data_IF_711062917588
#
_entry.id   IF_711062917588
#
_cell.length_a   1.000
_cell.length_b   1.000
_cell.length_c   1.000
_cell.angle_alpha   90.00
_cell.angle_beta   90.00
_cell.angle_gamma   90.00
#
_symmetry.space_group_name_H-M   'P 1'
#
loop_
_entity.id
_entity.type
_entity.pdbx_description
1 polymer ?
#
# COMPACT_ATOMS: atom_id res chain seq x y z
N UNK A 1 5.42 17.43 0.60
CA UNK A 1 4.90 15.92 0.78
C UNK A 1 5.13 15.64 2.32
N UNK A 2 4.25 15.38 2.49
CA UNK A 2 3.64 14.33 4.00
C UNK A 2 3.33 13.02 3.99
N UNK A 3 4.24 11.96 4.73
CA UNK A 3 3.20 11.05 4.93
C UNK A 3 3.66 10.17 6.44
N UNK A 4 3.31 9.28 6.84
CA UNK A 4 3.71 8.14 7.29
C UNK A 4 5.37 7.94 8.12
N UNK A 5 6.29 8.19 7.11
CA UNK A 5 7.53 8.11 7.18
C UNK A 5 8.34 9.73 7.65
N UNK A 6 7.12 10.38 7.53
CA UNK A 6 8.04 12.21 7.33
C UNK A 6 6.93 13.12 6.84
N UNK A 7 8.09 14.43 6.66
CA UNK A 7 8.25 15.73 5.47
C UNK A 7 9.10 15.55 5.13
N UNK A 8 8.99 16.17 4.04
CA UNK A 8 9.46 16.08 2.37
C UNK A 8 9.30 17.72 1.88
N UNK A 9 10.51 18.34 2.05
CA UNK A 9 10.22 19.81 1.19
C UNK A 9 11.64 19.46 -0.33
N UNK A 10 11.30 19.39 -1.71
CA UNK A 10 11.96 19.65 -2.22
C UNK A 10 12.48 18.15 -2.17
N UNK A 11 12.17 16.99 -1.90
CA UNK A 11 12.58 15.47 -1.86
C UNK A 11 13.64 15.59 -0.59
N UNK A 12 14.12 16.32 0.03
CA UNK A 12 14.63 16.53 1.50
C UNK A 12 13.54 15.77 2.84
N UNK A 13 13.98 15.23 3.76
CA UNK A 13 13.30 14.80 4.53
C UNK A 13 13.71 15.68 5.84
N UNK A 14 12.54 16.62 6.29
CA UNK A 14 12.73 17.30 7.10
C UNK A 14 12.45 17.05 8.46
N UNK A 15 11.37 16.30 8.62
CA UNK A 15 10.99 15.83 9.81
C UNK A 15 10.61 14.29 9.83
N UNK A 16 10.91 13.24 10.96
CA UNK A 16 10.34 12.04 10.72
C UNK A 16 8.95 11.78 12.05
N UNK A 17 8.57 10.90 11.70
CA UNK A 17 7.46 9.91 12.48
C UNK A 17 6.10 9.73 11.69
N UNK A 18 5.13 10.13 12.27
CA UNK A 18 3.48 9.86 11.44
C UNK A 18 3.16 11.29 11.07
N UNK A 19 3.40 11.59 10.38
CA UNK A 19 2.94 12.95 9.20
C UNK A 19 2.09 13.12 8.76
N UNK A 20 1.59 12.29 8.88
CA UNK A 20 0.23 12.40 8.16
C UNK A 20 -1.38 12.82 8.60
N UNK A 21 -0.87 14.05 9.40
CA UNK A 21 -2.21 14.44 10.15
C UNK A 21 -2.16 16.13 9.39
N UNK A 22 -3.26 16.64 10.11
CA UNK A 22 -3.65 17.66 9.46
C UNK A 22 -1.93 18.88 9.92
N UNK A 23 -1.24 19.04 11.13
CA UNK A 23 -0.54 19.32 11.71
C UNK A 23 0.24 19.84 10.34
N UNK A 24 1.09 18.54 10.00
CA UNK A 24 2.36 18.69 9.23
C UNK A 24 1.87 18.92 8.03
N UNK A 25 0.37 18.51 7.28
CA UNK A 25 -0.17 19.54 6.39
C UNK A 25 0.08 21.37 6.26
N UNK A 26 -0.67 21.89 7.59
CA UNK A 26 -0.26 23.12 8.08
C UNK A 26 1.05 23.71 7.57
N UNK A 27 1.97 23.00 8.28
CA UNK A 27 3.37 23.00 8.02
C UNK A 27 4.09 23.32 6.71
N UNK A 28 3.92 22.43 6.04
CA UNK A 28 4.11 22.38 4.85
C UNK A 28 3.35 23.54 3.70
N UNK A 29 1.91 23.80 3.79
CA UNK A 29 1.27 24.95 3.31
C UNK A 29 1.78 25.79 4.15
N UNK A 30 2.89 26.37 5.01
CA UNK A 30 3.24 27.45 5.23
C UNK A 30 4.62 27.73 4.64
N UNK A 31 5.24 26.73 4.01
CA UNK A 31 6.75 26.56 4.09
C UNK A 31 7.09 27.59 2.71
N UNK A 32 7.73 28.39 3.02
CA UNK A 32 7.83 29.45 1.82
C UNK A 32 8.38 28.75 0.11
N UNK A 33 9.08 27.81 0.77
CA UNK A 33 9.39 27.22 -0.83
C UNK A 33 8.79 26.18 -1.49
N UNK A 34 7.27 26.19 -1.06
CA UNK A 34 6.06 24.85 -1.40
C UNK A 34 5.96 25.87 -2.57
N UNK A 35 5.47 25.26 -3.57
CA UNK A 35 4.15 25.84 -4.67
C UNK A 35 2.97 24.96 -4.79
N UNK A 36 3.17 23.42 -4.60
CA UNK A 36 2.83 22.49 -4.72
C UNK A 36 2.77 21.50 -3.52
N UNK A 37 1.54 20.81 -2.82
CA UNK A 37 2.11 19.56 -2.04
C UNK A 37 0.99 18.53 -2.61
N UNK A 38 1.94 17.29 -1.90
CA UNK A 38 1.03 15.97 -1.58
C UNK A 38 0.97 15.70 0.10
N UNK A 39 -0.44 15.47 0.25
CA UNK A 39 -0.25 14.84 1.72
C UNK A 39 -1.08 13.07 1.67
N UNK A 40 -0.67 12.88 2.20
CA UNK A 40 -1.35 11.50 2.86
C UNK A 40 -1.51 11.70 4.27
N UNK A 41 -3.33 11.26 3.90
CA UNK A 41 -4.43 11.87 4.79
C UNK A 41 -5.07 10.70 5.84
N UNK A 42 -4.51 10.80 6.98
CA UNK A 42 -4.40 9.26 7.97
C UNK A 42 -6.47 9.34 8.81
N UNK A 43 -7.01 8.66 8.70
CA UNK A 43 -8.09 8.69 9.18
C UNK A 43 -8.14 9.48 11.20
N UNK A 44 -6.96 9.35 11.61
CA UNK A 44 -6.93 9.68 12.69
C UNK A 44 -6.46 10.98 13.56
N UNK A 45 -5.79 11.38 12.27
CA UNK A 45 -5.60 13.27 11.99
C UNK A 45 -6.90 13.67 11.38
N UNK A 46 -8.02 13.49 10.91
CA UNK A 46 -9.29 14.09 10.01
C UNK A 46 -10.54 14.06 11.34
N UNK A 47 -10.20 12.70 12.36
CA UNK A 47 -11.19 12.28 12.84
C UNK A 47 -10.80 13.50 14.42
N UNK A 48 -9.56 14.33 14.70
CA UNK A 48 -9.15 14.58 15.48
C UNK A 48 -9.21 16.51 15.23
N UNK A 49 -8.72 16.81 13.67
CA UNK A 49 -8.47 18.33 13.33
C UNK A 49 -8.65 18.63 12.16
N UNK A 50 -9.65 17.66 11.47
CA UNK A 50 -9.96 17.52 10.30
C UNK A 50 -8.59 17.70 9.17
N UNK A 51 -8.84 18.26 8.36
CA UNK A 51 -7.74 18.63 7.08
C UNK A 51 -6.52 19.10 6.91
N UNK A 52 -6.79 20.25 7.74
CA UNK A 52 -5.43 20.92 7.58
C UNK A 52 -5.69 22.00 6.61
N UNK A 53 -6.11 21.93 5.63
CA UNK A 53 -6.56 22.79 4.42
C UNK A 53 -8.32 22.99 4.26
N UNK A 54 -8.78 23.79 3.83
CA UNK A 54 -9.78 24.32 2.90
C UNK A 54 -10.25 23.37 1.84
N UNK A 55 -9.76 23.15 1.18
CA UNK A 55 -10.05 22.65 -0.70
C UNK A 55 -8.70 21.50 -1.06
N UNK A 56 -8.83 21.23 -2.27
CA UNK A 56 -7.46 20.80 -2.79
C UNK A 56 -8.16 20.35 -4.19
N UNK A 57 -7.07 20.35 -5.03
CA UNK A 57 -7.30 20.04 -6.53
C UNK A 57 -7.85 18.70 -6.59
N UNK A 58 -6.96 17.73 -6.42
CA UNK A 58 -7.18 16.37 -6.71
C UNK A 58 -7.12 15.58 -5.32
N UNK A 59 -7.78 14.58 -5.05
CA UNK A 59 -8.24 13.50 -3.63
C UNK A 59 -7.79 12.52 -4.37
N UNK A 60 -7.38 11.46 -3.75
CA UNK A 60 -7.42 10.36 -4.26
C UNK A 60 -7.70 9.29 -3.49
N UNK A 61 -8.22 8.10 -3.92
CA UNK A 61 -8.92 7.03 -3.06
C UNK A 61 -8.30 5.73 -3.91
N UNK A 62 -7.87 5.00 -3.04
CA UNK A 62 -7.17 3.77 -3.86
C UNK A 62 -7.96 2.78 -3.51
N UNK A 63 -8.55 2.28 -2.10
CA UNK A 63 -9.30 1.44 -1.83
C UNK A 63 -9.64 1.36 -0.26
N UNK A 64 -10.70 0.69 0.51
CA UNK A 64 -11.19 0.91 1.77
C UNK A 64 -11.26 -0.42 2.01
N UNK A 65 -10.49 -0.78 2.77
CA UNK A 65 -9.91 -2.18 3.30
C UNK A 65 -11.04 -2.54 4.68
N UNK A 66 -11.38 -3.82 4.59
CA UNK A 66 -12.06 -4.22 5.69
C UNK A 66 -10.44 -4.18 6.66
N UNK A 67 -9.94 -4.53 7.02
CA UNK A 67 -8.56 -4.26 8.02
C UNK A 67 -8.33 -3.43 8.26
N UNK A 68 -9.02 -1.72 8.14
CA UNK A 68 -8.26 -0.64 8.39
C UNK A 68 -8.88 0.24 9.42
N UNK A 69 -7.94 -0.96 10.19
CA UNK A 69 -8.45 0.13 12.36
C UNK A 69 -9.56 0.23 12.65
N UNK A 70 -10.62 -0.99 12.11
CA UNK A 70 -11.77 -0.78 12.71
C UNK A 70 -11.90 -1.22 14.22
N UNK A 71 -12.55 -0.88 15.05
CA UNK A 71 -12.77 -0.97 16.29
C UNK A 71 -12.32 0.07 16.84
N UNK A 72 -11.42 1.10 16.39
CA UNK A 72 -11.08 2.00 17.20
C UNK A 72 -11.77 3.42 16.50
N UNK A 73 -11.86 4.16 18.44
CA UNK A 73 -11.96 5.77 17.93
C UNK A 73 -13.54 5.60 17.35
N UNK A 74 -14.86 4.30 18.06
CA UNK A 74 -15.88 4.53 17.66
C UNK A 74 -15.69 4.13 16.16
N UNK A 75 -14.88 3.81 15.17
CA UNK A 75 -14.93 3.75 13.98
C UNK A 75 -15.24 1.91 13.85
N UNK A 76 -16.66 1.39 13.40
CA UNK A 76 -16.29 -0.20 13.91
C UNK A 76 -17.16 -0.84 12.35
N UNK A 77 -17.50 -0.14 11.87
CA UNK A 77 -18.43 -0.65 10.21
C UNK A 77 -17.30 -0.27 8.94
N UNK A 78 -17.26 -0.39 8.27
CA UNK A 78 -16.54 -0.09 6.71
C UNK A 78 -17.17 1.16 6.18
N UNK A 79 -18.72 1.24 6.59
CA UNK A 79 -19.40 2.59 6.20
C UNK A 79 -19.15 3.90 7.27
N UNK A 80 -18.49 3.46 8.21
CA UNK A 80 -18.62 4.14 8.79
C UNK A 80 -16.43 4.95 8.86
N UNK A 81 -16.18 3.89 8.50
CA UNK A 81 -14.67 4.06 7.62
C UNK A 81 -14.97 5.11 6.79
N UNK A 82 -15.92 4.82 5.29
CA UNK A 82 -15.57 5.45 4.56
C UNK A 82 -16.00 7.14 4.68
N UNK A 83 -16.95 7.22 5.56
CA UNK A 83 -17.51 8.51 5.83
C UNK A 83 -16.06 9.79 6.41
N UNK A 84 -15.74 9.03 6.88
CA UNK A 84 -14.20 9.75 7.52
C UNK A 84 -13.00 10.04 6.40
N UNK A 85 -12.88 8.42 5.72
CA UNK A 85 -12.61 9.10 4.52
C UNK A 85 -12.67 9.90 2.97
N UNK A 86 -14.04 9.89 3.17
CA UNK A 86 -14.71 10.81 2.12
C UNK A 86 -14.47 11.95 2.13
N UNK A 87 -13.95 12.76 3.54
CA UNK A 87 -13.91 13.98 4.02
C UNK A 87 -13.26 14.71 2.87
N UNK A 88 -11.77 14.53 2.10
CA UNK A 88 -11.08 14.42 1.06
C UNK A 88 -11.46 14.49 -0.01
N UNK A 89 -12.91 14.08 -0.33
CA UNK A 89 -13.61 13.87 -1.62
C UNK A 89 -14.27 15.28 -1.81
N UNK A 90 -15.21 15.52 -0.26
CA UNK A 90 -16.03 16.05 -0.19
C UNK A 90 -15.16 17.69 -0.37
N UNK A 91 -14.27 17.60 -0.32
CA UNK A 91 -13.59 19.24 -0.07
C UNK A 91 -12.21 18.77 -1.68
N UNK A 92 -12.76 18.35 -2.39
CA UNK A 92 -12.63 18.79 -3.54
C UNK A 92 -12.56 20.13 -4.05
N UNK A 93 -12.15 21.06 -4.87
CA UNK A 93 -12.68 22.27 -5.20
C UNK A 93 -13.51 21.65 -6.96
N UNK A 94 -14.26 22.86 -7.06
CA UNK A 94 -15.47 22.95 -7.78
C UNK A 94 -14.53 22.50 -9.48
N UNK A 95 -13.25 23.08 -9.88
CA UNK A 95 -11.98 22.86 -10.85
C UNK A 95 -12.13 21.68 -10.60
N UNK A 96 -11.14 20.97 -9.62
CA UNK A 96 -10.78 20.22 -9.33
C UNK A 96 -10.82 18.48 -9.48
N UNK A 97 -10.69 17.31 -9.20
CA UNK A 97 -10.75 16.13 -9.54
C UNK A 97 -11.02 15.16 -8.44
N UNK A 98 -11.71 13.98 -8.07
CA UNK A 98 -10.99 12.87 -7.21
C UNK A 98 -10.91 11.89 -8.07
N UNK A 99 -9.79 11.20 -8.02
CA UNK A 99 -9.31 10.32 -8.50
C UNK A 99 -9.86 8.73 -7.75
N UNK A 100 -10.95 7.79 -7.96
CA UNK A 100 -11.00 6.92 -7.58
C UNK A 100 -10.95 5.68 -8.21
N UNK A 101 -11.45 4.78 -7.33
CA UNK A 101 -10.91 2.97 -7.71
C UNK A 101 -12.35 3.06 -7.87
N UNK A 102 -12.52 2.05 -9.57
CA UNK A 102 -13.86 1.76 -9.90
C UNK A 102 -13.85 0.19 -9.32
N UNK A 103 -12.85 -0.90 -9.15
CA UNK A 103 -12.95 -1.90 -8.52
C UNK A 103 -13.50 -1.88 -6.91
N UNK A 104 -13.24 -0.77 -6.09
CA UNK A 104 -14.03 -0.90 -5.31
C UNK A 104 -15.30 -0.48 -4.64
N UNK A 105 -16.38 -1.10 -4.92
CA UNK A 105 -17.70 -0.10 -4.25
C UNK A 105 -17.79 0.89 -3.05
N UNK A 106 -17.38 0.94 -2.44
CA UNK A 106 -17.28 2.02 -1.36
C UNK A 106 -16.59 3.27 -2.11
N UNK A 107 -15.53 3.05 -2.11
CA UNK A 107 -14.47 3.99 -3.07
C UNK A 107 -15.63 5.03 -4.04
N UNK A 108 -16.36 3.75 -5.21
CA UNK A 108 -17.50 4.39 -5.90
C UNK A 108 -18.26 4.75 -5.66
N UNK A 109 -19.21 4.69 -4.20
CA UNK A 109 -19.92 5.37 -3.70
C UNK A 109 -19.61 6.89 -3.10
N UNK A 110 -18.43 7.25 -3.41
CA UNK A 110 -17.88 8.95 -2.29
C UNK A 110 -17.80 9.41 -3.95
N UNK A 111 -18.32 9.32 -5.19
CA UNK A 111 -17.88 9.85 -6.66
C UNK A 111 -19.09 10.92 -6.83
N UNK A 112 -20.56 10.46 -5.66
CA UNK A 112 -21.49 11.63 -6.24
C UNK A 112 -21.46 12.63 -4.74
N UNK A 113 -20.26 12.66 -3.92
CA UNK A 113 -19.89 13.52 -3.04
C UNK A 113 -18.92 14.10 -3.23
N UNK A 114 -18.45 14.09 -4.59
CA UNK A 114 -17.62 14.88 -5.13
C UNK A 114 -18.09 16.26 -5.52
N UNK A 115 -17.78 17.74 -5.22
CA UNK A 115 -18.02 18.80 -6.43
C UNK A 115 -17.25 18.92 -7.18
N UNK A 116 -16.14 18.40 -7.51
CA UNK A 116 -15.16 18.55 -9.14
C UNK A 116 -16.32 17.42 -10.05
N UNK A 117 -14.61 17.41 -11.17
CA UNK A 117 -14.81 16.10 -11.68
C UNK A 117 -14.31 14.28 -11.15
N UNK A 118 -15.13 13.36 -12.06
CA UNK A 118 -14.58 12.07 -11.04
C UNK A 118 -13.17 11.79 -12.24
N UNK A 119 -12.20 11.13 -11.96
CA UNK A 119 -11.83 10.10 -12.56
C UNK A 119 -11.30 8.91 -12.02
N UNK A 120 -12.19 7.67 -12.62
CA UNK A 120 -12.19 6.46 -12.55
C UNK A 120 -10.74 5.58 -12.79
N UNK A 121 -10.45 5.03 -11.85
CA UNK A 121 -9.42 3.53 -12.74
C UNK A 121 -9.77 2.15 -12.11
N UNK A 122 -9.73 1.44 -12.96
CA UNK A 122 -9.35 0.13 -12.49
C UNK A 122 -8.51 -0.87 -13.40
N UNK A 123 -8.26 -1.67 -12.93
CA UNK A 123 -7.43 -2.74 -14.22
C UNK A 123 -8.15 -3.21 -14.78
N UNK A 124 -9.41 -3.55 -14.81
CA UNK A 124 -10.39 -4.06 -15.87
C UNK A 124 -11.14 -3.36 -16.32
N UNK A 125 -10.77 -2.99 -17.76
CA UNK A 125 -11.10 -2.35 -18.17
C UNK A 125 -13.06 -2.40 -19.00
N UNK A 126 -13.13 -3.69 -18.44
CA UNK A 126 -14.67 -4.11 -18.75
C UNK A 126 -15.46 -3.65 -17.38
N UNK A 127 -14.70 -3.27 -15.99
CA UNK A 127 -15.11 -2.92 -14.72
C UNK A 127 -16.78 -2.04 -15.22
N UNK A 128 -17.70 -2.75 -14.79
CA UNK A 128 -19.14 -1.74 -14.98
C UNK A 128 -19.13 0.00 -14.80
N UNK A 129 -18.78 0.29 -13.90
CA UNK A 129 -18.74 2.02 -13.48
C UNK A 129 -18.17 2.52 -14.83
N UNK A 130 -16.67 1.52 -14.60
CA UNK A 130 -15.38 2.51 -15.57
C UNK A 130 -16.17 2.48 -17.14
N UNK A 131 -16.83 1.19 -17.57
CA UNK A 131 -17.09 0.88 -18.58
C UNK A 131 -18.50 2.64 -18.69
N UNK A 132 -19.28 2.57 -17.77
CA UNK A 132 -20.45 3.66 -17.55
C UNK A 132 -19.58 4.92 -17.98
N UNK A 133 -18.80 5.11 -17.33
CA UNK A 133 -17.76 6.88 -17.13
C UNK A 133 -17.35 6.91 -18.95
N UNK A 134 -16.99 5.88 -18.97
CA UNK A 134 -16.29 5.98 -20.06
C UNK A 134 -17.14 5.95 -21.53
N UNK A 135 -18.21 5.70 -21.48
CA UNK A 135 -19.13 5.42 -22.29
C UNK A 135 -19.65 7.07 -22.53
N UNK A 136 -19.55 7.63 -21.44
CA UNK A 136 -19.71 9.18 -21.57
C UNK A 136 -18.80 9.69 -21.95
N UNK A 137 -17.79 9.74 -22.61
CA UNK A 137 -17.07 10.29 -23.18
C UNK A 137 -15.86 11.32 -21.73
N UNK A 138 -16.03 10.55 -20.07
CA UNK A 138 -15.16 11.27 -18.85
C UNK A 138 -14.23 10.46 -19.04
N UNK A 139 -13.27 10.72 -18.09
CA UNK A 139 -12.05 10.47 -18.10
C UNK A 139 -11.65 9.16 -17.48
N UNK A 140 -11.11 8.33 -17.79
CA UNK A 140 -11.19 6.83 -17.12
C UNK A 140 -9.70 6.46 -17.36
N UNK A 141 -9.00 5.49 -16.20
CA UNK A 141 -7.60 4.73 -16.89
C UNK A 141 -7.64 3.31 -16.34
N UNK A 142 -6.93 2.55 -17.15
CA UNK A 142 -7.80 1.02 -17.28
C UNK A 142 -6.16 0.39 -17.82
N UNK A 143 -6.08 -0.76 -17.12
CA UNK A 143 -5.41 -1.95 -18.43
C UNK A 143 -5.81 -2.12 -19.52
N UNK A 144 -4.97 -2.36 -21.10
CA UNK A 144 -5.73 -2.90 -21.84
C UNK A 144 -4.44 -3.62 -22.72
N UNK A 145 -4.16 -4.48 -22.40
CA UNK A 145 -2.96 -5.42 -23.19
C UNK A 145 -2.04 -5.18 -21.62
N UNK A 146 -1.15 -5.07 -22.38
CA UNK A 146 0.97 -4.42 -21.70
C UNK A 146 0.33 -3.01 -21.66
N UNK A 147 -0.29 -2.29 -21.32
CA UNK A 147 -0.12 -1.11 -21.11
C UNK A 147 -1.36 -0.40 -20.19
N UNK A 148 -0.93 0.56 -19.36
CA UNK A 148 -1.98 1.27 -18.62
C UNK A 148 -2.61 2.27 -19.75
N UNK A 149 -4.35 2.15 -19.87
CA UNK A 149 -4.30 3.77 -20.79
C UNK A 149 -5.15 4.90 -20.23
N UNK A 150 -5.44 5.93 -20.11
CA UNK A 150 -5.91 6.89 -20.39
C UNK A 150 -6.95 7.55 -21.24
N UNK A 151 -7.97 7.62 -20.87
CA UNK A 151 -9.19 8.01 -21.97
C UNK A 151 -10.22 8.69 -21.75
N UNK A 152 -10.19 9.66 -22.87
CA UNK A 152 -10.88 10.73 -22.42
C UNK A 152 -11.97 10.92 -23.64
N UNK A 153 -13.01 10.34 -23.93
CA UNK A 153 -14.10 10.70 -25.36
C UNK A 153 -13.29 9.77 -26.10
N UNK A 154 -12.74 10.26 -27.70
CA UNK A 154 -11.56 9.86 -28.31
C UNK A 154 -10.20 9.44 -28.00
N UNK A 155 -9.75 10.10 -27.37
CA UNK A 155 -8.91 10.87 -26.68
C UNK A 155 -7.89 9.62 -26.09
N UNK A 156 -6.71 9.12 -26.49
CA UNK A 156 -6.28 7.73 -25.79
C UNK A 156 -4.62 8.26 -25.53
N UNK A 157 -4.15 8.13 -24.12
CA UNK A 157 -2.88 8.35 -24.21
C UNK A 157 -2.15 6.49 -23.66
N UNK A 158 -1.45 5.93 -23.44
CA UNK A 158 -0.79 5.09 -23.26
C UNK A 158 0.55 4.79 -22.77
N UNK A 159 0.53 4.03 -21.65
CA UNK A 159 1.52 3.71 -20.63
C UNK A 159 2.32 2.63 -21.10
N UNK A 160 2.99 1.72 -21.19
CA UNK A 160 3.77 1.05 -21.32
C UNK A 160 4.10 0.05 -20.09
N UNK A 161 3.78 -1.04 -19.92
CA UNK A 161 3.83 -1.54 -18.52
C UNK A 161 5.60 -2.02 -18.24
N UNK A 162 5.79 -2.10 -19.08
CA UNK A 162 7.69 -2.49 -19.39
C UNK A 162 7.95 -1.09 -19.12
N UNK A 163 7.59 -0.08 -19.24
CA UNK A 163 8.37 1.31 -18.95
C UNK A 163 8.62 1.46 -17.77
N UNK A 164 7.25 0.83 -16.70
CA UNK A 164 7.08 1.15 -15.60
C UNK A 164 7.36 0.35 -14.55
N UNK A 165 8.70 0.43 -14.32
CA UNK A 165 9.71 -0.58 -13.26
C UNK A 165 8.95 -1.10 -12.05
N UNK A 166 8.28 -0.04 -11.31
CA UNK A 166 7.41 -0.36 -9.99
C UNK A 166 6.52 -1.77 -10.49
N UNK A 167 5.45 -1.92 -11.57
CA UNK A 167 4.75 -2.59 -11.66
C UNK A 167 5.45 -4.42 -12.10
N UNK A 168 6.49 -4.23 -12.41
CA UNK A 168 7.18 -5.42 -12.60
C UNK A 168 6.62 -6.40 -14.35
N UNK A 169 6.59 -5.23 -15.30
CA UNK A 169 5.81 -5.87 -16.18
C UNK A 169 4.14 -6.16 -16.20
N UNK A 170 3.68 -5.60 -15.17
CA UNK A 170 2.30 -5.44 -14.53
C UNK A 170 1.96 -7.03 -13.82
N UNK A 171 3.22 -7.82 -13.24
CA UNK A 171 2.94 -9.04 -12.58
C UNK A 171 2.60 -8.93 -11.06
N UNK A 172 2.71 -6.80 -10.54
CA UNK A 172 2.73 -6.88 -9.45
C UNK A 172 1.26 -5.70 -9.57
N UNK A 173 0.17 -6.79 -8.90
CA UNK A 173 -1.32 -5.80 -9.25
C UNK A 173 -1.71 -4.75 -8.67
N UNK A 174 -1.11 -4.62 -7.20
CA UNK A 174 -1.44 -3.61 -6.85
C UNK A 174 -0.88 -1.97 -6.89
N UNK A 175 0.49 -2.55 -7.51
CA UNK A 175 1.48 -1.49 -7.89
C UNK A 175 0.94 -1.32 -9.36
N UNK A 176 0.27 -1.98 -10.04
CA UNK A 176 -0.14 -1.25 -11.55
C UNK A 176 -1.43 -0.42 -10.83
N UNK A 177 -1.99 -0.61 -9.87
CA UNK A 177 -3.11 0.36 -9.62
C UNK A 177 -2.43 1.38 -9.10
N UNK A 178 -1.42 1.02 -8.05
CA UNK A 178 -0.89 2.86 -7.69
C UNK A 178 -0.36 3.26 -9.18
N UNK A 179 -0.01 2.96 -9.53
CA UNK A 179 0.49 3.53 -11.16
C UNK A 179 -0.51 4.44 -11.52
N UNK A 180 -1.78 3.49 -11.98
CA UNK A 180 -2.87 4.10 -12.37
C UNK A 180 -3.54 5.16 -11.93
N UNK A 181 -3.08 5.47 -10.19
CA UNK A 181 -3.56 6.32 -9.46
C UNK A 181 -2.68 7.51 -9.51
N UNK A 182 -1.18 7.29 -9.26
CA UNK A 182 -0.39 8.35 -9.67
C UNK A 182 -0.75 9.09 -10.81
N UNK A 183 -0.60 8.42 -12.13
CA UNK A 183 -1.04 8.99 -13.48
C UNK A 183 -2.56 9.51 -13.69
N UNK A 184 -3.54 9.62 -13.08
CA UNK A 184 -4.99 9.65 -13.23
C UNK A 184 -4.58 11.39 -12.14
N UNK A 185 -3.97 11.12 -11.12
CA UNK A 185 -3.31 12.43 -10.57
C UNK A 185 -2.72 13.64 -11.38
N UNK A 186 -1.97 13.18 -11.83
CA UNK A 186 -0.69 14.26 -12.72
C UNK A 186 -1.50 14.51 -14.00
N UNK A 187 -2.52 14.01 -14.65
CA UNK A 187 -3.44 13.56 -15.81
C UNK A 187 -4.25 15.03 -15.38
N UNK A 188 -4.90 15.31 -13.92
CA UNK A 188 -5.99 15.62 -12.99
C UNK A 188 -4.79 17.06 -13.06
N UNK A 189 -3.97 17.09 -12.72
CA UNK A 189 -3.17 18.14 -11.92
C UNK A 189 -2.87 19.08 -13.45
N UNK A 190 -2.88 18.33 -15.15
CA UNK A 190 -2.24 18.93 -15.97
C UNK A 190 -1.17 19.00 -16.68
N UNK A 191 -0.52 17.94 -15.90
CA UNK A 191 0.81 17.81 -15.68
C UNK A 191 1.24 17.11 -17.00
N UNK A 192 2.23 17.35 -18.30
CA UNK A 192 2.56 16.75 -19.40
C UNK A 192 2.64 14.84 -19.51
N UNK A 193 2.37 14.77 -20.34
CA UNK A 193 2.62 12.96 -20.47
C UNK A 193 3.73 12.91 -20.49
N UNK A 194 4.64 13.75 -20.67
CA UNK A 194 6.28 13.38 -20.96
C UNK A 194 6.96 13.34 -19.70
N UNK A 195 6.49 14.16 -18.53
CA UNK A 195 6.61 14.76 -17.35
C UNK A 195 6.35 13.32 -16.27
N UNK A 196 4.90 13.00 -16.61
CA UNK A 196 4.42 11.97 -16.58
C UNK A 196 5.46 10.14 -16.45
N UNK A 197 5.55 10.20 -17.76
CA UNK A 197 6.48 9.17 -18.24
C UNK A 197 7.76 9.21 -17.63
N UNK A 198 8.44 9.83 -17.63
CA UNK A 198 9.66 10.23 -17.07
C UNK A 198 10.05 9.98 -15.46
N UNK A 199 8.81 10.47 -14.63
CA UNK A 199 8.49 10.14 -13.42
C UNK A 199 8.52 8.83 -12.82
N UNK A 200 7.60 8.19 -13.97
CA UNK A 200 6.91 6.95 -13.50
C UNK A 200 8.12 5.69 -14.14
N UNK A 201 9.35 6.31 -15.21
CA UNK A 201 10.38 5.56 -15.34
C UNK A 201 11.61 5.26 -14.83
N UNK A 202 11.57 6.26 -13.97
CA UNK A 202 12.42 6.57 -12.98
C UNK A 202 12.55 6.30 -11.39
N UNK A 203 11.24 6.19 -11.40
CA UNK A 203 10.45 6.19 -9.80
C UNK A 203 11.54 4.54 -9.60
N UNK A 204 12.20 4.34 -8.49
CA UNK A 204 12.72 3.07 -7.94
C UNK A 204 12.13 2.90 -6.58
N UNK A 205 11.38 1.79 -6.24
CA UNK A 205 10.38 1.10 -5.04
C UNK A 205 11.58 0.80 -4.37
N UNK A 206 12.24 1.37 -3.56
CA UNK A 206 13.78 0.57 -2.95
C UNK A 206 13.67 1.01 -1.16
N UNK A 207 13.95 0.57 -0.09
CA UNK A 207 14.22 0.78 1.08
C UNK A 207 14.61 2.16 0.66
N UNK A 208 15.21 3.24 0.04
CA UNK A 208 15.48 4.70 0.29
C UNK A 208 14.14 5.59 0.23
N UNK A 209 13.27 5.14 -1.09
CA UNK A 209 12.36 5.87 -1.45
C UNK A 209 10.88 5.54 -1.30
N UNK A 210 10.73 4.08 -0.77
CA UNK A 210 9.58 3.80 -0.12
C UNK A 210 10.13 2.47 1.02
N UNK A 211 10.65 3.45 2.22
CA UNK A 211 10.66 1.99 3.35
C UNK A 211 9.60 1.18 3.57
N UNK A 212 10.15 -0.10 3.13
CA UNK A 212 8.48 -0.95 3.80
C UNK A 212 7.65 -1.57 3.00
N UNK A 213 7.61 -0.46 1.73
CA UNK A 213 6.37 -0.74 0.81
C UNK A 213 6.56 -2.07 -0.15
N UNK A 214 7.03 -3.20 -0.06
CA UNK A 214 7.66 -4.04 -1.22
C UNK A 214 8.71 -4.08 -1.96
N UNK A 215 9.59 -3.48 -0.76
CA UNK A 215 11.30 -3.93 -1.17
C UNK A 215 11.89 -4.98 -1.54
N UNK A 216 12.10 -5.12 -2.64
CA UNK A 216 13.16 -6.06 -3.10
C UNK A 216 14.34 -6.59 -3.27
N UNK A 217 15.06 -8.18 -2.76
CA UNK A 217 16.26 -7.86 -2.42
C UNK A 217 16.48 -8.69 -3.08
N UNK A 218 17.70 -9.29 -3.53
CA UNK A 218 18.45 -10.67 -3.62
C UNK A 218 19.38 -11.11 -2.35
N UNK A 219 19.04 -12.34 -1.65
CA UNK A 219 20.12 -12.80 -0.68
C UNK A 219 20.76 -14.17 -1.69
N UNK A 220 21.79 -13.98 -1.44
CA UNK A 220 22.15 -15.17 -2.58
C UNK A 220 21.92 -16.21 -3.33
N UNK A 221 21.04 -15.41 -3.92
CA UNK A 221 20.15 -15.77 -5.21
C UNK A 221 18.82 -16.31 -5.00
N UNK A 222 18.30 -15.89 -3.51
CA UNK A 222 16.89 -16.41 -3.24
C UNK A 222 16.42 -14.50 -3.16
N UNK A 223 14.81 -14.36 -3.71
CA UNK A 223 14.09 -13.64 -3.65
C UNK A 223 13.69 -12.77 -2.17
N UNK A 224 14.27 -12.06 -1.33
CA UNK A 224 13.66 -11.36 -0.46
C UNK A 224 12.21 -10.29 -0.82
N UNK A 225 11.36 -10.35 0.48
CA UNK A 225 10.30 -9.09 -0.09
C UNK A 225 10.21 -8.74 1.17
N UNK A 226 10.30 -7.52 2.07
CA UNK A 226 10.04 -6.64 2.95
C UNK A 226 9.25 -5.69 2.34
N UNK A 227 8.09 -6.20 3.51
CA UNK A 227 6.69 -4.69 3.48
C UNK A 227 5.79 -4.61 4.85
N UNK A 228 5.59 -3.68 5.10
CA UNK A 228 4.69 -3.55 6.52
C UNK A 228 3.58 -3.64 6.19
N UNK A 229 2.86 -4.80 5.14
CA UNK A 229 1.44 -4.99 5.45
C UNK A 229 1.08 -5.80 6.91
N UNK A 230 0.12 -5.74 7.25
CA UNK A 230 -0.30 -5.75 8.59
C UNK A 230 -2.01 -5.78 8.88
N UNK A 231 -2.35 -6.14 7.77
CA UNK A 231 -4.38 -6.29 7.24
C UNK A 231 -4.10 -7.21 6.48
N UNK A 232 -5.50 -7.91 6.67
CA UNK A 232 -5.97 -9.04 5.50
C UNK A 232 -6.12 -8.44 4.56
N UNK A 233 -6.02 -7.27 3.77
CA UNK A 233 -6.66 -7.22 2.74
C UNK A 233 -4.79 -6.68 1.59
N UNK A 234 -3.86 -5.95 2.40
CA UNK A 234 -2.57 -5.72 2.34
C UNK A 234 -1.99 -7.32 2.17
N UNK A 235 -2.12 -7.58 3.27
CA UNK A 235 -1.50 -9.52 3.29
C UNK A 235 -2.07 -10.33 1.74
N UNK A 236 -3.25 -10.25 1.70
CA UNK A 236 -4.05 -10.99 -0.45
C UNK A 236 -2.96 -10.17 -1.00
N UNK A 237 -2.67 -9.03 -1.24
CA UNK A 237 -2.63 -8.21 -2.46
C UNK A 237 -1.14 -8.27 -2.56
N UNK A 238 -0.13 -8.52 -1.41
CA UNK A 238 0.89 -9.20 -1.11
C UNK A 238 1.20 -11.01 -1.69
N UNK A 239 0.31 -11.56 -1.57
CA UNK A 239 -0.25 -12.70 -1.73
C UNK A 239 -0.23 -13.11 -3.66
N UNK A 240 -0.88 -12.12 -3.95
CA UNK A 240 -1.64 -11.96 -5.14
C UNK A 240 -0.32 -11.21 -5.70
N UNK A 241 0.34 -10.31 -5.69
CA UNK A 241 1.41 -10.33 -6.10
C UNK A 241 2.45 -10.79 -6.42
N UNK A 242 2.75 -11.53 -5.28
CA UNK A 242 3.88 -12.86 -5.54
C UNK A 242 3.74 -13.91 -6.49
N UNK A 243 1.88 -14.19 -6.53
CA UNK A 243 1.75 -15.28 -6.94
C UNK A 243 2.59 -15.67 -8.39
N UNK A 244 2.55 -15.09 -8.76
CA UNK A 244 3.79 -15.03 -10.16
C UNK A 244 5.08 -15.07 -10.32
N UNK A 245 6.22 -14.56 -9.45
CA UNK A 245 6.92 -14.92 -8.94
C UNK A 245 7.54 -16.37 -9.16
N UNK A 246 8.97 -16.61 -9.79
CA UNK A 246 8.95 -17.96 -9.75
C UNK A 246 9.99 -18.21 -7.92
N UNK A 247 9.41 -19.19 -7.55
CA UNK A 247 10.20 -19.73 -6.43
C UNK A 247 10.16 -21.21 -6.78
N UNK A 248 11.21 -21.74 -5.64
CA UNK A 248 11.31 -23.23 -5.38
C UNK A 248 10.69 -23.39 -3.97
N UNK A 249 10.60 -22.90 -3.24
CA UNK A 249 9.93 -22.60 -1.61
C UNK A 249 9.28 -21.08 -1.27
N UNK A 250 8.54 -20.87 -0.53
CA UNK A 250 7.90 -19.95 -0.12
C UNK A 250 7.79 -19.83 1.41
N UNK A 251 8.65 -18.80 1.84
CA UNK A 251 8.48 -18.68 3.34
C UNK A 251 8.12 -17.51 3.92
N UNK A 252 7.31 -16.75 4.64
CA UNK A 252 7.10 -15.77 5.14
C UNK A 252 7.33 -15.68 6.63
N UNK A 253 7.62 -14.63 7.18
CA UNK A 253 7.87 -13.91 8.69
C UNK A 253 7.37 -13.03 8.82
N UNK A 254 6.23 -12.97 10.02
CA UNK A 254 5.40 -12.25 10.23
C UNK A 254 4.54 -12.34 11.88
N UNK A 255 4.16 -11.02 12.15
CA UNK A 255 3.86 -10.30 13.49
C UNK A 255 2.63 -9.72 13.24
N UNK A 256 1.63 -9.77 14.29
CA UNK A 256 0.46 -9.60 14.67
C UNK A 256 0.01 -7.87 15.23
N UNK A 257 -0.31 -7.11 15.10
CA UNK A 257 -0.55 -5.86 15.70
C UNK A 257 -1.67 -5.93 16.88
N UNK A 258 -0.91 -6.32 18.01
CA UNK A 258 -2.13 -6.29 18.94
C UNK A 258 -3.13 -5.76 19.05
N UNK A 259 -3.35 -4.09 18.53
CA UNK A 259 -4.81 -3.35 18.69
C UNK A 259 -5.67 -4.03 17.06
N UNK A 260 -5.18 -5.14 16.93
CA UNK A 260 -6.47 -4.89 16.00
C UNK A 260 -7.36 -6.26 16.52
N UNK A 261 -8.19 -6.42 15.56
CA UNK A 261 -9.53 -7.50 16.48
C UNK A 261 -8.79 -8.85 16.18
N UNK A 262 -9.28 -9.94 16.57
CA UNK A 262 -8.80 -11.29 17.16
C UNK A 262 -9.02 -12.00 15.57
N UNK A 263 -10.06 -11.65 14.56
CA UNK A 263 -10.24 -12.04 13.75
C UNK A 263 -9.35 -11.65 12.85
N UNK A 264 -9.15 -10.62 12.60
CA UNK A 264 -8.39 -10.20 11.32
C UNK A 264 -6.88 -10.28 11.86
N UNK A 265 -6.28 -10.78 13.31
CA UNK A 265 -5.48 -11.32 13.10
C UNK A 265 -4.57 -12.97 12.86
N UNK A 266 -6.39 -13.61 12.68
CA UNK A 266 -6.15 -14.79 12.17
C UNK A 266 -6.22 -14.89 10.71
N UNK A 267 -7.47 -13.78 10.51
CA UNK A 267 -7.57 -14.12 8.96
C UNK A 267 -5.89 -13.74 8.05
N UNK A 268 -5.11 -13.27 8.97
CA UNK A 268 -3.61 -12.77 7.89
C UNK A 268 -3.09 -14.06 7.69
N UNK A 269 -3.11 -15.27 8.60
CA UNK A 269 -2.40 -16.19 9.01
C UNK A 269 -2.90 -17.60 8.10
N UNK A 270 -4.47 -17.45 8.17
CA UNK A 270 -4.87 -18.09 7.74
C UNK A 270 -5.02 -17.92 5.70
N UNK A 271 -4.74 -16.76 5.18
CA UNK A 271 -4.53 -16.30 3.82
C UNK A 271 -3.07 -16.46 3.92
N UNK A 272 -1.71 -16.60 4.58
CA UNK A 272 -0.50 -17.19 4.60
C UNK A 272 0.07 -18.46 4.22
N UNK A 273 -1.12 -19.03 5.34
CA UNK A 273 -1.28 -20.36 5.03
C UNK A 273 -1.51 -21.45 4.03
N UNK A 274 -1.76 -20.77 3.10
CA UNK A 274 -2.97 -21.79 2.12
C UNK A 274 -1.50 -20.96 0.49
N UNK A 275 -0.48 -19.75 0.83
CA UNK A 275 0.38 -19.58 -0.16
C UNK A 275 1.67 -19.56 0.32
N UNK A 276 2.13 -20.15 1.68
CA UNK A 276 3.42 -20.47 2.04
C UNK A 276 3.53 -21.93 2.40
N UNK A 277 4.97 -22.38 2.06
CA UNK A 277 5.33 -23.60 2.47
C UNK A 277 5.72 -23.54 3.98
N UNK A 278 6.46 -22.24 4.68
CA UNK A 278 6.99 -21.86 5.87
C UNK A 278 6.87 -20.98 6.70
N UNK A 279 5.93 -21.12 7.30
CA UNK A 279 6.25 -19.58 8.71
C UNK A 279 6.32 -19.68 9.38
N UNK A 280 7.20 -18.53 9.51
CA UNK A 280 7.65 -17.85 11.06
C UNK A 280 6.96 -16.53 11.58
N UNK A 281 6.71 -17.00 12.74
CA UNK A 281 5.66 -16.09 13.86
C UNK A 281 6.31 -15.72 14.28
N UNK A 282 6.51 -13.96 14.89
CA UNK A 282 7.17 -13.75 15.64
C UNK A 282 6.72 -12.33 16.57
N UNK A 283 6.74 -12.94 17.94
CA UNK A 283 6.27 -12.00 19.26
C UNK A 283 7.42 -10.65 18.72
N UNK A 284 6.64 -9.24 18.47
CA UNK A 284 7.09 -8.12 18.90
C UNK A 284 7.62 -7.51 20.25
N UNK A 285 8.30 -6.51 20.18
CA UNK A 285 8.06 -5.89 21.69
C UNK A 285 7.34 -5.36 22.17
N UNK A 286 6.32 -4.85 21.15
CA UNK A 286 5.36 -4.13 21.67
C UNK A 286 3.78 -4.99 21.71
N UNK A 287 3.27 -5.70 22.62
CA UNK A 287 1.84 -5.87 22.04
C UNK A 287 0.89 -5.37 21.96
N UNK A 288 1.07 -3.96 21.89
CA UNK A 288 -0.15 -2.84 22.00
C UNK A 288 -1.64 -3.19 23.31
N UNK A 289 -0.98 -4.14 24.06
CA UNK A 289 -1.79 -4.12 25.77
C UNK A 289 -2.89 -5.17 25.52
N UNK A 290 -2.47 -6.66 24.64
CA UNK A 290 -1.99 -7.69 25.00
C UNK A 290 -1.21 -8.44 26.04
N UNK A 291 -1.77 -9.42 26.12
CA UNK A 291 -0.11 -10.87 26.70
C UNK A 291 0.54 -11.18 25.99
N UNK A 292 1.62 -11.36 26.47
CA UNK A 292 2.68 -12.34 25.71
C UNK A 292 2.26 -13.68 25.66
N UNK A 293 2.84 -13.89 23.83
CA UNK A 293 1.99 -15.40 23.45
C UNK A 293 0.76 -14.86 22.98
N UNK A 294 -0.12 -14.04 23.07
CA UNK A 294 -1.75 -14.17 22.82
C UNK A 294 -1.75 -14.08 21.48
N UNK A 295 -0.94 -12.52 20.81
CA UNK A 295 -1.18 -12.83 19.44
C UNK A 295 -0.47 -13.99 18.53
N UNK A 296 0.61 -14.15 18.76
CA UNK A 296 1.34 -15.68 18.46
C UNK A 296 0.41 -16.63 18.47
N UNK A 297 -0.21 -16.83 19.66
CA UNK A 297 -1.46 -18.03 19.41
C UNK A 297 -2.54 -17.72 18.51
N UNK A 298 -3.27 -16.34 18.39
CA UNK A 298 -4.19 -16.27 17.69
C UNK A 298 -3.55 -15.99 15.87
N UNK A 299 -2.43 -15.87 16.02
CA UNK A 299 -1.73 -16.32 14.49
C UNK A 299 -1.20 -17.73 14.35
N UNK A 300 -1.28 -18.74 15.53
CA UNK A 300 -1.38 -20.16 15.20
C UNK A 300 -2.74 -20.70 14.87
N UNK A 301 -4.00 -20.45 15.23
CA UNK A 301 -4.87 -20.27 15.04
C UNK A 301 -5.95 -20.46 13.10
N UNK A 302 -4.81 -19.10 13.25
CA UNK A 302 -5.27 -18.23 11.96
C UNK A 302 -4.95 -20.08 10.68
N UNK A 303 -3.66 -20.71 11.40
CA UNK A 303 -2.74 -21.71 10.30
C UNK A 303 -3.62 -22.88 11.00
N UNK A 304 -4.60 -23.06 11.52
CA UNK A 304 -4.83 -24.45 12.01
C UNK A 304 -5.67 -25.40 10.67
N UNK A 305 -5.86 -24.71 9.42
CA UNK A 305 -6.23 -25.14 8.47
C UNK A 305 -5.61 -24.94 7.18
N UNK A 306 -4.64 -24.60 7.44
CA UNK A 306 -3.46 -24.17 6.18
C UNK A 306 -3.70 -25.43 5.27
N UNK A 307 -3.08 -25.09 4.34
CA UNK A 307 -3.64 -26.32 3.17
C UNK A 307 -2.33 -26.61 2.58
N UNK A 308 -1.14 -25.48 2.72
CA UNK A 308 0.27 -25.15 1.81
C UNK A 308 1.33 -25.48 3.20
N UNK A 309 1.20 -24.35 4.36
CA UNK A 309 2.12 -24.78 5.38
C UNK A 309 2.56 -25.72 5.79
N UNK A 310 4.01 -25.99 5.65
CA UNK A 310 4.45 -27.60 6.47
C UNK A 310 5.30 -27.50 7.16
N UNK A 311 5.50 -26.26 8.03
CA UNK A 311 6.24 -25.52 9.13
C UNK A 311 6.24 -24.28 9.83
N UNK A 312 5.88 -24.40 10.95
CA UNK A 312 5.64 -23.49 11.63
C UNK A 312 6.57 -22.79 12.67
N UNK A 313 7.39 -22.25 12.97
CA UNK A 313 7.61 -21.40 13.95
C UNK A 313 7.54 -20.41 15.04
N UNK A 314 7.72 -20.17 16.16
CA UNK A 314 7.41 -19.13 16.98
C UNK A 314 8.43 -18.61 17.27
N UNK A 315 9.31 -17.57 17.47
CA UNK A 315 10.19 -16.94 17.79
C UNK A 315 9.96 -15.33 18.62
N UNK A 316 10.56 -15.02 19.50
CA UNK A 316 10.56 -13.90 20.51
C UNK A 316 11.56 -13.19 19.71
N UNK A 317 11.33 -11.30 18.86
CA UNK A 317 11.82 -10.78 18.71
C UNK A 317 11.79 -10.66 16.94
N UNK A 318 11.74 -9.74 16.51
CA UNK A 318 11.72 -9.58 15.16
C UNK A 318 13.22 -9.79 14.38
N UNK A 319 14.21 -9.32 14.33
CA UNK A 319 15.29 -9.83 14.12
C UNK A 319 15.73 -11.34 14.18
N UNK A 320 15.66 -11.50 15.06
CA UNK A 320 15.74 -12.83 15.43
C UNK A 320 15.02 -13.87 14.31
N UNK A 321 14.04 -13.71 13.96
CA UNK A 321 13.07 -14.29 13.16
C UNK A 321 13.98 -14.16 11.45
N UNK A 322 13.41 -12.65 10.93
CA UNK A 322 14.84 -12.39 9.76
C UNK A 322 15.69 -13.30 9.71
N UNK A 323 16.60 -13.43 10.83
CA UNK A 323 18.19 -14.36 10.76
C UNK A 323 17.73 -15.41 10.74
N UNK A 324 17.05 -15.99 11.20
CA UNK A 324 16.06 -17.88 11.16
C UNK A 324 15.65 -17.90 9.46
N UNK A 325 14.63 -16.70 9.31
CA UNK A 325 14.38 -17.46 7.89
C UNK A 325 15.54 -16.81 6.79
N UNK A 326 16.56 -16.31 6.89
CA UNK A 326 17.79 -15.97 6.25
C UNK A 326 18.89 -17.33 5.81
N UNK A 327 19.09 -17.58 7.10
CA UNK A 327 19.69 -18.85 7.44
C UNK A 327 18.89 -20.43 6.68
N UNK A 328 17.75 -20.19 6.49
CA UNK A 328 17.29 -21.52 5.81
C UNK A 328 17.13 -21.46 4.35
N UNK A 329 17.42 -20.29 3.10
CA UNK A 329 16.65 -19.69 1.99
C UNK A 329 18.08 -20.77 1.47
N UNK A 330 18.00 -20.69 0.44
CA UNK A 330 18.62 -21.29 -0.80
C UNK A 330 17.79 -20.87 -1.93
N UNK A 331 19.34 -20.77 -2.80
CA UNK A 331 18.95 -19.79 -4.43
C UNK A 331 17.55 -20.58 -4.96
N UNK A 332 17.13 -19.49 -5.45
CA UNK A 332 15.57 -19.69 -5.62
C UNK A 332 14.54 -19.58 -5.16
N UNK A 333 14.53 -19.98 -3.94
CA UNK A 333 13.48 -19.51 -3.03
C UNK A 333 13.10 -17.92 -2.73
N UNK A 334 11.77 -18.12 -2.24
CA UNK A 334 11.07 -16.46 -2.11
C UNK A 334 10.97 -16.37 -0.60
N UNK A 335 11.14 -14.92 0.28
CA UNK A 335 11.11 -15.01 1.49
C UNK A 335 10.34 -13.53 1.05
N UNK A 336 8.78 -13.61 2.22
CA UNK A 336 8.03 -12.58 2.43
C UNK A 336 8.70 -12.28 4.08
N UNK A 337 9.34 -10.97 3.97
CA UNK A 337 9.44 -10.59 5.94
C UNK A 337 8.16 -9.40 5.73
N UNK A 338 7.44 -9.56 6.47
CA UNK A 338 6.03 -8.78 7.60
C UNK A 338 7.19 -7.79 8.62
N UNK A 339 7.81 -6.79 7.90
CA UNK A 339 8.07 -6.32 9.22
C UNK A 339 7.61 -5.04 9.68
N UNK A 340 8.06 -5.05 11.03
CA UNK A 340 7.04 -4.14 11.97
C UNK A 340 7.98 -2.63 12.64
N UNK A 341 9.31 -2.89 13.15
CA UNK A 341 10.20 -1.67 12.92
C UNK A 341 10.76 -1.68 11.21
N UNK A 342 10.01 -0.75 10.64
CA UNK A 342 10.72 -0.41 9.26
C UNK A 342 12.11 -0.29 8.94
N UNK A 343 12.31 0.90 9.64
CA UNK A 343 14.12 1.48 9.27
C UNK A 343 14.97 0.43 9.95
N UNK A 344 14.58 0.07 11.16
CA UNK A 344 15.50 -1.01 11.63
C UNK A 344 16.00 -1.96 11.13
N UNK A 345 14.23 -2.68 10.83
CA UNK A 345 14.04 -3.81 10.05
C UNK A 345 14.97 -4.36 8.32
N UNK A 346 14.56 -2.64 7.96
CA UNK A 346 15.46 -3.20 6.81
C UNK A 346 16.95 -2.45 6.77
N UNK A 347 17.19 -1.83 7.62
CA UNK A 347 19.15 -1.37 8.60
C UNK A 347 19.28 -3.28 8.19
N UNK A 348 18.72 -4.14 9.12
CA UNK A 348 19.09 -5.03 9.35
C UNK A 348 19.26 -6.08 8.52
N UNK A 349 18.02 -5.84 7.26
CA UNK A 349 18.43 -7.12 6.59
C UNK A 349 19.39 -6.39 5.47
N UNK A 350 19.84 -5.36 5.12
CA UNK A 350 20.80 -4.72 4.22
C UNK A 350 22.29 -5.34 4.97
N UNK A 351 22.32 -5.44 6.15
CA UNK A 351 23.89 -5.46 7.05
C UNK A 351 24.08 -6.71 6.64
N UNK A 352 22.53 -7.58 6.72
CA UNK A 352 22.81 -9.53 6.47
C UNK A 352 23.41 -9.75 5.18
N UNK A 353 22.68 -9.02 3.98
CA UNK A 353 23.19 -8.88 2.49
C UNK A 353 24.55 -8.13 2.37
N UNK A 354 25.03 -7.12 3.05
CA UNK A 354 26.26 -7.16 3.13
C UNK A 354 27.46 -8.19 3.33
N UNK A 355 27.08 -9.04 4.46
CA UNK A 355 27.65 -9.92 5.13
C UNK A 355 28.31 -11.71 4.46
N UNK A 356 27.03 -10.94 3.64
CA UNK A 356 26.82 -12.63 3.00
C UNK A 356 27.36 -12.33 1.10
N UNK A 357 28.01 -11.28 1.19
CA UNK A 357 28.63 -11.07 -0.11
C UNK A 357 30.30 -11.51 0.07
#
# INVERSE_FOLDING_TARGET
>A
MTSTDGIYIEGKRIDTGDCSGPRSARNVLLHPDVDAAVFETARGGVLREGLGFDLCDVAVITNIGIGDHLGLNFITTVDELAVVKRVIVENVAPEGSAVLNAADPVVVAMAQHCPGQIIFFARDRMNPVLATHRAQGKRVVHVERDAIVCGEGRKKHRFPLANIPLTRNGAIGFQVENAMAAIATGWALGISWEVIERALAGFVNDAQTAPGRFNVFDYQGATLIADYGHNPDAIQALVDGIANMPARRRSVVISGAGDRRDDDIRQQTEILGDAFDDVILYQDACQRGRADGEVIALLRDGLANARRTRQIDAITGEFLAIDTALARLQPGDLCLILIDQVEEALAHIAARIAEAR
#
